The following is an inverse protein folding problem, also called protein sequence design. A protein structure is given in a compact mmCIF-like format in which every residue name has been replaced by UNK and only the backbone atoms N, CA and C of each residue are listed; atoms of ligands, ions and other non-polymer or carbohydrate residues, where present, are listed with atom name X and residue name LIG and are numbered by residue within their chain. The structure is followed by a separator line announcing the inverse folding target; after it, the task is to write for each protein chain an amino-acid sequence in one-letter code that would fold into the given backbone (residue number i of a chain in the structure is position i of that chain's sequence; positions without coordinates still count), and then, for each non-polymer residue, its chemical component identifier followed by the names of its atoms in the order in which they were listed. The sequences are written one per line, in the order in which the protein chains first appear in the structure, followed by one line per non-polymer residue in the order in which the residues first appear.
data_IF_718851710533
#
_entry.id   IF_718851710533
#
_cell.length_a   1.000
_cell.length_b   1.000
_cell.length_c   1.000
_cell.angle_alpha   90.00
_cell.angle_beta   90.00
_cell.angle_gamma   90.00
#
_symmetry.space_group_name_H-M   'P 1'
#
loop_
_entity.id
_entity.type
_entity.pdbx_description
1 polymer ?
#
# COMPACT_ATOMS: atom_id res chain seq x y z
N UNK A 1 -7.57 -8.18 -11.71
CA UNK A 1 -7.19 -8.57 -13.00
C UNK A 1 -6.27 -9.20 -13.68
N UNK A 2 -5.86 -10.57 -13.70
CA UNK A 2 -4.22 -10.75 -14.33
C UNK A 2 -4.56 -9.87 -16.29
N UNK A 3 -3.56 -9.18 -15.78
CA UNK A 3 -3.08 -8.30 -17.22
C UNK A 3 -1.60 -8.71 -17.56
N UNK A 4 -1.58 -9.43 -18.80
CA UNK A 4 -0.67 -9.94 -19.32
C UNK A 4 0.23 -9.17 -20.35
N UNK A 5 0.47 -7.54 -20.11
CA UNK A 5 0.80 -6.60 -20.81
C UNK A 5 2.03 -6.33 -20.41
N UNK A 6 2.91 -6.45 -21.34
CA UNK A 6 4.28 -5.81 -21.65
C UNK A 6 4.52 -4.55 -21.55
N UNK A 7 5.31 -4.00 -21.23
CA UNK A 7 5.88 -2.69 -21.62
C UNK A 7 6.98 -1.98 -20.91
N UNK A 8 7.76 -1.40 -21.56
CA UNK A 8 8.90 -0.83 -21.51
C UNK A 8 9.42 0.11 -20.58
N UNK A 9 10.20 0.15 -19.90
CA UNK A 9 10.27 0.78 -18.65
C UNK A 9 11.32 2.70 -19.12
N UNK A 10 10.43 3.48 -18.57
CA UNK A 10 10.47 5.30 -19.68
C UNK A 10 11.50 5.47 -18.79
N UNK A 11 11.88 5.01 -17.46
CA UNK A 11 13.09 5.40 -16.36
C UNK A 11 13.60 4.81 -15.56
N UNK A 12 14.88 4.83 -15.04
CA UNK A 12 15.08 4.03 -14.03
C UNK A 12 14.34 4.26 -12.56
N UNK A 13 13.84 3.01 -12.49
CA UNK A 13 12.76 2.92 -11.16
C UNK A 13 13.03 2.17 -9.55
N UNK A 14 13.30 2.47 -8.95
CA UNK A 14 13.32 1.41 -7.55
C UNK A 14 11.98 0.43 -7.52
N UNK A 15 12.13 -1.05 -7.63
CA UNK A 15 11.63 -1.86 -7.29
C UNK A 15 12.03 -2.78 -6.45
N UNK A 16 11.01 -3.67 -5.20
CA UNK A 16 11.07 -4.83 -4.54
C UNK A 16 10.79 -6.00 -5.10
N UNK A 17 12.03 -6.64 -4.67
CA UNK A 17 12.35 -7.82 -5.47
C UNK A 17 10.94 -8.86 -4.80
N UNK A 18 10.36 -9.83 -5.15
CA UNK A 18 9.17 -10.63 -4.41
C UNK A 18 9.84 -11.79 -4.34
N UNK A 19 9.36 -12.47 -3.10
CA UNK A 19 8.80 -12.13 -1.98
C UNK A 19 9.78 -11.45 -1.32
N UNK A 20 11.07 -11.17 -1.39
CA UNK A 20 12.05 -11.14 -0.43
C UNK A 20 12.27 -9.44 -0.08
N UNK A 21 11.60 -8.83 -1.11
CA UNK A 21 11.54 -6.93 -0.28
C UNK A 21 12.67 -6.75 -0.60
N UNK A 22 13.59 -7.27 -1.35
CA UNK A 22 14.92 -6.04 -1.41
C UNK A 22 14.96 -5.29 -2.63
N UNK A 23 15.15 -3.88 -1.98
CA UNK A 23 15.16 -3.05 -3.34
C UNK A 23 16.12 -3.01 -4.11
N UNK A 24 15.65 -2.76 -5.61
CA UNK A 24 16.91 -3.00 -6.68
C UNK A 24 16.13 -1.92 -7.90
N UNK A 25 17.31 -1.25 -8.32
CA UNK A 25 17.03 -0.39 -9.17
C UNK A 25 16.71 -0.87 -10.79
N UNK A 26 15.50 -1.37 -11.45
CA UNK A 26 15.43 -1.41 -12.52
C UNK A 26 15.97 -0.29 -13.76
N UNK A 27 16.40 -0.91 -14.59
CA UNK A 27 16.54 0.42 -15.49
C UNK A 27 15.48 0.42 -16.77
N UNK A 28 15.84 1.94 -17.17
CA UNK A 28 15.40 2.42 -18.49
C UNK A 28 15.50 1.68 -19.69
N UNK A 29 14.62 1.09 -20.41
CA UNK A 29 14.61 0.49 -21.66
C UNK A 29 14.23 -0.93 -21.17
N UNK A 30 14.45 -1.77 -19.80
CA UNK A 30 13.97 -2.63 -19.81
C UNK A 30 12.43 -3.21 -19.68
N UNK A 31 12.11 -4.98 -20.47
CA UNK A 31 10.84 -4.99 -20.77
C UNK A 31 10.22 -5.29 -19.51
N UNK A 32 9.09 -4.85 -19.14
CA UNK A 32 8.43 -5.23 -17.93
C UNK A 32 7.17 -6.47 -18.24
N UNK A 33 6.91 -7.40 -17.52
CA UNK A 33 5.68 -7.98 -18.17
C UNK A 33 5.12 -7.73 -16.84
N UNK A 34 3.74 -6.58 -17.10
CA UNK A 34 2.50 -6.57 -15.51
C UNK A 34 1.76 -8.06 -15.19
N UNK A 35 2.48 -8.18 -14.21
CA UNK A 35 1.39 -9.84 -14.10
C UNK A 35 0.27 -9.36 -12.83
N UNK A 36 0.52 -8.46 -12.02
CA UNK A 36 -0.97 -7.89 -11.04
C UNK A 36 -0.71 -6.40 -10.86
N UNK A 37 -1.71 -5.78 -10.68
CA UNK A 37 -2.11 -4.45 -10.67
C UNK A 37 -3.15 -4.34 -9.20
N UNK A 38 -2.71 -3.85 -7.81
CA UNK A 38 -3.77 -4.10 -7.19
C UNK A 38 -3.35 -2.92 -6.51
N UNK A 39 -4.02 -2.11 -5.55
CA UNK A 39 -3.78 -0.82 -5.02
C UNK A 39 -2.71 0.20 -5.36
N UNK A 40 -2.61 0.28 -6.65
CA UNK A 40 -2.35 1.93 -7.71
C UNK A 40 -0.39 1.11 -7.40
N UNK A 41 0.06 -0.19 -6.80
CA UNK A 41 1.44 -0.77 -7.38
C UNK A 41 0.87 -1.61 -8.52
N UNK A 42 2.02 -1.98 -8.81
CA UNK A 42 2.37 -2.90 -9.78
C UNK A 42 3.12 -3.80 -9.35
N UNK A 43 2.68 -5.31 -10.00
CA UNK A 43 3.80 -6.28 -9.76
C UNK A 43 4.26 -6.79 -11.18
N UNK A 44 5.38 -6.68 -11.89
CA UNK A 44 6.03 -7.08 -13.14
C UNK A 44 7.00 -8.18 -13.07
N UNK A 45 7.21 -8.58 -13.75
CA UNK A 45 8.56 -9.53 -14.46
C UNK A 45 9.49 -9.48 -15.54
N UNK A 46 10.60 -8.81 -14.67
CA UNK A 46 12.10 -8.87 -15.85
C UNK A 46 12.76 -9.10 -15.64
N UNK A 47 13.33 -10.16 -16.86
CA UNK A 47 14.00 -11.02 -16.72
C UNK A 47 14.20 -11.93 -15.87
N UNK A 48 13.13 -13.02 -15.93
CA UNK A 48 12.54 -13.83 -15.04
C UNK A 48 12.60 -13.56 -13.51
N UNK A 49 12.66 -12.73 -12.63
CA UNK A 49 12.67 -12.43 -11.25
C UNK A 49 11.04 -11.79 -11.64
N UNK A 50 10.32 -11.48 -9.97
CA UNK A 50 9.28 -10.95 -10.06
C UNK A 50 9.70 -9.67 -8.54
N UNK A 51 9.29 -8.44 -9.40
CA UNK A 51 9.72 -6.92 -8.56
C UNK A 51 7.88 -6.22 -8.40
N UNK A 52 8.27 -5.69 -7.21
CA UNK A 52 6.92 -4.80 -6.62
C UNK A 52 7.50 -3.32 -7.23
N UNK A 53 6.69 -2.68 -8.01
CA UNK A 53 6.75 -1.22 -7.92
C UNK A 53 5.58 -0.59 -7.52
N UNK A 54 6.04 0.81 -6.92
CA UNK A 54 5.16 1.31 -5.65
C UNK A 54 4.48 1.97 -6.81
N UNK A 55 3.29 2.72 -6.36
CA UNK A 55 2.04 3.18 -7.10
C UNK A 55 2.43 5.12 -6.86
N UNK A 56 4.13 5.16 -6.56
CA UNK A 56 5.09 6.82 -6.88
C UNK A 56 5.50 6.57 -7.90
N UNK A 57 5.61 5.28 -8.79
CA UNK A 57 6.72 5.21 -9.63
C UNK A 57 6.00 4.46 -10.77
N UNK A 58 5.10 4.15 -10.92
CA UNK A 58 4.45 3.90 -11.88
C UNK A 58 4.91 4.37 -13.32
N UNK A 59 4.66 5.84 -13.72
CA UNK A 59 4.58 6.65 -14.24
C UNK A 59 6.24 6.05 -15.45
N UNK A 60 7.12 4.92 -14.61
CA UNK A 60 7.86 4.75 -15.09
C UNK A 60 7.57 3.13 -16.28
N UNK A 61 6.17 2.89 -15.69
CA UNK A 61 5.45 2.11 -16.75
C UNK A 61 4.90 2.16 -17.71
N UNK A 62 4.73 4.21 -17.78
CA UNK A 62 3.36 4.54 -19.11
C UNK A 62 2.31 4.58 -18.06
N UNK A 63 2.40 4.40 -16.88
CA UNK A 63 0.79 4.41 -16.33
C UNK A 63 1.09 5.89 -15.54
N UNK A 64 -0.40 6.33 -15.12
CA UNK A 64 -0.44 7.73 -14.27
C UNK A 64 -0.23 7.57 -12.95
N UNK A 65 0.47 8.37 -12.35
CA UNK A 65 0.49 7.86 -10.75
C UNK A 65 -0.35 8.86 -10.18
N UNK A 66 -1.65 8.18 -9.23
CA UNK A 66 -2.33 8.80 -8.79
C UNK A 66 -1.82 9.64 -7.53
N UNK A 67 -2.09 11.08 -8.41
CA UNK A 67 -1.85 12.53 -7.65
C UNK A 67 -2.68 12.60 -6.10
N UNK A 68 -2.17 13.22 -5.35
CA UNK A 68 -2.33 13.57 -3.89
C UNK A 68 -3.94 14.47 -4.70
N UNK A 69 -5.20 13.28 -4.21
CA UNK A 69 -6.62 14.15 -4.41
C UNK A 69 -6.62 15.65 -3.60
N UNK A 70 -6.62 16.88 -4.62
CA UNK A 70 -6.77 17.91 -3.93
C UNK A 70 -8.32 18.13 -3.52
N UNK A 71 -8.40 18.22 -2.20
CA UNK A 71 -10.16 18.03 -1.82
C UNK A 71 -10.42 19.34 -2.72
N UNK A 72 -11.59 19.34 -3.28
CA UNK A 72 -11.88 20.56 -4.42
C UNK A 72 -12.79 20.82 -3.33
N UNK A 73 -12.81 21.71 -2.62
CA UNK A 73 -13.37 22.94 -1.98
C UNK A 73 -14.58 22.04 -0.55
N UNK A 74 -13.78 20.81 -0.32
CA UNK A 74 -13.89 20.81 1.07
C UNK A 74 -14.30 21.33 2.23
N UNK A 75 -15.21 21.68 2.92
CA UNK A 75 -14.57 22.37 4.52
C UNK A 75 -13.61 21.75 5.24
N UNK A 76 -12.50 22.12 5.89
CA UNK A 76 -11.68 21.19 6.80
C UNK A 76 -12.11 19.92 7.38
N UNK A 77 -11.66 19.14 7.06
CA UNK A 77 -12.16 17.40 7.26
C UNK A 77 -11.79 17.75 9.04
N UNK A 78 -12.78 16.95 9.96
CA UNK A 78 -12.23 16.75 11.23
C UNK A 78 -11.03 15.75 11.63
N UNK A 79 -11.04 15.36 12.56
CA UNK A 79 -10.58 14.20 12.72
C UNK A 79 -11.13 13.25 12.61
N UNK A 80 -12.07 12.93 13.21
CA UNK A 80 -12.90 11.48 12.41
C UNK A 80 -13.42 11.75 11.19
N UNK A 81 -13.58 12.53 10.10
CA UNK A 81 -13.13 12.60 9.04
C UNK A 81 -12.24 12.14 8.40
N UNK A 82 -11.06 12.58 8.54
CA UNK A 82 -9.45 12.11 8.39
C UNK A 82 -9.23 10.34 8.63
N UNK A 83 -9.47 10.01 9.68
CA UNK A 83 -9.67 8.55 10.61
C UNK A 83 -10.55 7.68 9.75
N UNK A 84 -11.71 8.19 8.76
CA UNK A 84 -12.58 7.39 8.07
C UNK A 84 -11.52 7.10 7.02
N UNK A 85 -10.90 8.26 6.22
CA UNK A 85 -10.69 8.46 5.28
C UNK A 85 -8.86 7.58 4.97
N UNK A 86 -8.72 7.65 5.87
CA UNK A 86 -7.26 6.43 6.57
C UNK A 86 -7.93 5.35 6.06
N UNK A 87 -8.61 4.66 7.29
CA UNK A 87 -9.20 3.39 6.84
C UNK A 87 -9.70 3.03 5.59
N UNK A 88 -10.28 4.25 4.69
CA UNK A 88 -10.07 3.68 3.22
C UNK A 88 -8.96 3.64 2.10
N UNK A 89 -8.27 4.48 2.69
CA UNK A 89 -6.88 4.60 1.80
C UNK A 89 -6.24 3.23 2.40
N UNK A 90 -6.36 2.74 3.19
CA UNK A 90 -5.41 1.65 3.74
C UNK A 90 -6.60 0.49 3.24
N UNK A 91 -7.55 0.64 2.79
CA UNK A 91 -8.59 -0.66 1.91
C UNK A 91 -7.97 -0.88 0.65
N UNK A 92 -7.03 -0.10 -0.33
CA UNK A 92 -6.51 0.56 -1.11
C UNK A 92 -4.65 -0.44 -0.89
N UNK A 93 -4.56 -1.22 0.14
CA UNK A 93 -3.34 -1.32 -0.08
C UNK A 93 -3.44 -3.16 0.47
N UNK A 94 -2.60 -3.65 -0.71
CA UNK A 94 -2.51 -5.56 -0.83
C UNK A 94 -1.46 -5.42 -0.11
N UNK A 95 -1.62 -6.94 0.04
CA UNK A 95 -0.06 -7.72 0.08
C UNK A 95 0.21 -8.35 -1.00
N UNK A 96 1.01 -8.24 -1.64
CA UNK A 96 1.44 -8.90 -3.02
C UNK A 96 0.96 -10.07 -3.33
N UNK A 97 0.90 -11.27 -2.38
CA UNK A 97 0.74 -13.09 -3.04
C UNK A 97 -0.56 -12.61 -2.50
N UNK A 98 -1.18 -12.11 -1.39
CA UNK A 98 -2.96 -12.32 -1.19
C UNK A 98 -3.53 -11.32 -2.22
N UNK A 99 -4.55 -11.37 -2.67
CA UNK A 99 -5.54 -10.87 -3.35
C UNK A 99 -6.79 -10.12 -2.80
N UNK A 100 -6.36 -9.57 -1.55
CA UNK A 100 -7.53 -8.94 -0.31
C UNK A 100 -6.49 -8.21 0.15
N UNK A 101 -7.11 -7.10 0.54
CA UNK A 101 -6.76 -5.45 1.14
C UNK A 101 -6.41 -5.81 2.47
N UNK A 102 -5.30 -5.23 2.83
CA UNK A 102 -4.86 -5.28 4.23
C UNK A 102 -5.73 -5.32 5.28
N UNK A 103 -6.53 -4.29 5.37
CA UNK A 103 -7.63 -4.40 6.24
C UNK A 103 -8.65 -5.32 6.42
N UNK A 104 -9.31 -5.95 5.26
CA UNK A 104 -10.00 -7.10 5.55
C UNK A 104 -9.47 -8.45 5.59
N UNK A 105 -8.00 -8.46 5.13
CA UNK A 105 -7.20 -9.05 5.69
C UNK A 105 -7.15 -9.73 7.58
N UNK A 106 -7.37 -8.34 8.39
CA UNK A 106 -7.09 -8.24 9.25
C UNK A 106 -5.96 -7.44 10.25
N UNK A 107 -4.91 -7.06 9.07
CA UNK A 107 -3.50 -6.77 9.36
C UNK A 107 -3.76 -5.63 9.50
N UNK A 108 -4.53 -4.37 10.41
CA UNK A 108 -4.78 -3.12 10.83
C UNK A 108 -5.46 -3.56 12.30
N UNK A 109 -4.41 -3.49 13.15
CA UNK A 109 -4.65 -3.49 14.38
C UNK A 109 -5.37 -2.41 15.32
N UNK A 110 -4.73 -0.75 14.92
CA UNK A 110 -5.05 0.49 15.23
C UNK A 110 -4.90 1.16 14.70
N UNK A 111 -5.58 2.57 14.24
CA UNK A 111 -5.20 3.52 13.78
C UNK A 111 -5.95 4.86 14.18
N UNK A 112 -5.08 5.65 14.83
CA UNK A 112 -5.14 6.77 15.80
C UNK A 112 -4.75 8.14 14.77
N UNK A 113 -5.52 8.50 14.52
CA UNK A 113 -4.93 10.49 14.28
C UNK A 113 -5.83 11.57 15.10
N UNK A 114 -4.35 12.48 15.18
CA UNK A 114 -4.52 13.34 16.04
C UNK A 114 -4.06 14.72 15.25
N UNK A 115 -4.72 16.08 15.93
CA UNK A 115 -4.05 17.38 15.31
C UNK A 115 -2.61 17.19 15.91
N UNK A 116 -1.89 17.80 14.71
CA UNK A 116 -0.54 18.59 15.07
C UNK A 116 -0.50 19.73 15.24
N UNK A 117 0.21 19.60 16.50
CA UNK A 117 0.22 20.76 17.34
C UNK A 117 1.04 22.20 16.75
N UNK A 118 0.43 23.39 16.50
CA UNK A 118 1.10 24.41 15.68
C UNK A 118 0.28 24.67 14.27
N UNK A 119 -0.18 23.96 14.05
CA UNK A 119 -0.58 23.84 12.79
C UNK A 119 -2.66 23.67 12.71
N UNK A 120 -2.55 24.44 11.65
CA UNK A 120 -4.42 24.11 11.29
C UNK A 120 -4.79 23.49 10.19
N UNK A 121 -5.85 22.63 10.95
CA UNK A 121 -6.39 21.60 9.82
C UNK A 121 -4.99 20.13 9.26
N UNK A 122 -4.06 20.09 10.05
CA UNK A 122 -3.37 19.19 9.91
C UNK A 122 -3.33 18.80 10.64
N UNK A 123 -2.95 16.46 10.26
CA UNK A 123 -2.87 15.73 11.22
C UNK A 123 -1.77 15.12 10.88
N UNK A 124 -1.56 14.12 12.24
CA UNK A 124 -0.80 13.03 12.06
C UNK A 124 -1.39 11.55 12.44
N UNK A 125 -1.06 10.68 11.86
CA UNK A 125 -1.90 9.06 11.60
C UNK A 125 -0.54 8.21 12.05
N UNK A 126 -1.02 7.38 13.16
CA UNK A 126 -0.01 6.48 13.48
C UNK A 126 -1.62 5.29 13.54
N UNK A 127 -0.56 4.26 13.06
CA UNK A 127 -0.69 3.01 12.48
C UNK A 127 0.03 1.81 13.07
N UNK A 128 -0.68 1.01 14.16
CA UNK A 128 -0.15 -0.35 14.19
C UNK A 128 -0.40 -1.37 13.40
N UNK A 129 0.80 -1.83 12.43
CA UNK A 129 -0.08 -3.34 11.76
C UNK A 129 0.72 -4.57 11.79
N UNK A 130 0.27 -5.82 11.30
CA UNK A 130 1.01 -6.92 11.41
C UNK A 130 1.01 -7.50 10.12
N UNK A 131 1.93 -8.69 9.90
CA UNK A 131 1.48 -9.20 8.76
C UNK A 131 1.17 -10.54 8.72
N UNK A 132 0.81 -11.42 7.52
CA UNK A 132 0.43 -12.73 7.92
C UNK A 132 1.42 -13.82 8.27
N UNK A 133 2.92 -13.55 8.13
CA UNK A 133 3.89 -14.29 8.51
C UNK A 133 5.16 -13.76 9.33
N UNK A 134 5.64 -14.35 10.24
CA UNK A 134 6.28 -13.31 11.13
C UNK A 134 7.96 -13.23 10.20
N UNK A 135 8.59 -12.41 9.46
CA UNK A 135 10.21 -12.46 8.82
C UNK A 135 9.72 -12.41 7.09
N UNK A 136 8.13 -11.85 6.94
CA UNK A 136 7.95 -11.72 5.65
C UNK A 136 9.20 -10.28 4.91
N UNK A 137 9.77 -10.40 4.50
CA UNK A 137 10.58 -9.74 3.60
C UNK A 137 9.86 -8.34 3.12
N UNK A 138 8.28 -8.60 2.64
CA UNK A 138 7.80 -7.76 1.83
C UNK A 138 7.19 -6.52 2.81
N UNK A 139 7.46 -6.90 4.98
CA UNK A 139 6.57 -6.02 5.61
C UNK A 139 7.45 -4.87 5.54
N UNK A 140 8.46 -3.97 5.15
CA UNK A 140 9.03 -2.65 5.01
C UNK A 140 8.14 -1.76 3.88
N UNK A 141 8.31 -3.00 2.75
CA UNK A 141 7.71 -2.48 1.64
C UNK A 141 5.86 -1.92 1.80
N UNK A 142 5.53 -2.86 2.42
CA UNK A 142 3.90 -2.41 2.62
C UNK A 142 3.69 -1.55 3.92
N UNK A 143 4.54 -1.72 4.84
CA UNK A 143 4.36 -0.37 5.76
C UNK A 143 4.74 0.96 5.01
N UNK A 144 5.69 0.59 4.63
CA UNK A 144 5.88 2.12 3.13
C UNK A 144 4.96 2.90 2.61
N UNK A 145 4.40 1.76 1.85
CA UNK A 145 2.96 1.83 1.23
C UNK A 145 1.40 2.41 1.38
N UNK A 146 1.33 1.94 3.04
CA UNK A 146 0.43 2.37 3.94
C UNK A 146 0.73 3.81 4.60
N UNK A 147 1.88 4.10 4.55
CA UNK A 147 2.19 5.53 4.81
C UNK A 147 2.43 6.54 3.63
N UNK A 148 2.39 6.00 2.51
CA UNK A 148 2.69 6.94 1.49
C UNK A 148 0.56 6.82 1.12
N UNK A 149 0.13 5.73 0.99
CA UNK A 149 -1.37 6.24 1.14
C UNK A 149 -1.99 6.95 2.40
N UNK A 150 -1.49 7.29 3.48
CA UNK A 150 -2.21 8.04 4.42
C UNK A 150 -1.16 9.72 4.49
N UNK A 151 -0.37 9.58 3.86
CA UNK A 151 -0.23 11.24 3.14
C UNK A 151 -0.07 11.73 1.95
N UNK A 152 -1.36 10.62 1.11
CA UNK A 152 -2.29 11.41 0.10
C UNK A 152 -3.02 11.74 0.76
N UNK A 153 -3.69 11.76 1.89
CA UNK A 153 -5.38 12.61 2.36
C UNK A 153 -4.10 13.92 2.79
N UNK A 154 -5.22 14.99 2.11
CA UNK A 154 -4.53 16.78 2.33
C UNK A 154 -4.17 17.23 3.69
N UNK A 155 -5.05 16.60 4.59
CA UNK A 155 -4.67 17.19 5.91
C UNK A 155 -3.61 16.31 6.47
N UNK A 156 -3.27 14.89 6.16
CA UNK A 156 -2.14 14.19 6.78
C UNK A 156 -0.75 14.65 6.31
N UNK A 157 0.49 15.06 7.59
CA UNK A 157 1.44 15.62 7.37
C UNK A 157 2.27 14.86 8.08
N UNK A 158 2.02 13.86 8.75
CA UNK A 158 2.60 12.81 9.41
C UNK A 158 1.86 11.13 9.12
N UNK A 159 2.54 10.55 9.00
CA UNK A 159 2.37 9.04 8.97
C UNK A 159 3.19 8.19 9.32
N UNK A 160 2.95 7.40 10.47
CA UNK A 160 4.09 6.50 11.20
C UNK A 160 3.15 5.40 11.42
N UNK A 161 3.53 4.25 10.50
CA UNK A 161 3.06 2.89 10.49
C UNK A 161 4.28 2.02 11.23
N UNK A 162 3.65 1.67 12.58
CA UNK A 162 4.52 0.54 13.34
C UNK A 162 4.16 -1.52 13.25
N UNK A 163 5.10 -1.88 12.93
CA UNK A 163 4.88 -3.31 12.38
C UNK A 163 5.09 -4.03 14.07
N UNK A 164 3.54 -4.40 14.92
CA UNK A 164 3.55 -5.05 15.48
C UNK A 164 3.35 -6.69 15.25
N UNK A 165 3.73 -7.66 16.18
CA UNK A 165 3.93 -9.25 16.14
C UNK A 165 2.68 -10.11 17.14
N UNK A 166 2.63 -8.94 18.24
CA UNK A 166 1.15 -9.24 19.26
C UNK A 166 -0.30 -8.41 19.11
N UNK A 167 -0.77 -8.92 19.10
CA UNK A 167 -1.61 -10.52 19.09
C UNK A 167 -0.77 -11.01 17.69
N UNK A 168 0.17 -12.32 17.56
CA UNK A 168 0.04 -12.89 16.55
C UNK A 168 -1.32 -12.91 15.09
N UNK A 169 -1.00 -12.93 14.28
CA UNK A 169 -1.99 -12.78 13.35
C UNK A 169 -2.33 -14.24 12.97
N UNK A 170 -3.94 -14.43 12.65
CA UNK A 170 -4.23 -15.78 12.49
C UNK A 170 -5.65 -15.57 11.58
N UNK A 171 -5.74 -16.71 10.71
CA UNK A 171 -6.94 -16.44 9.56
C UNK A 171 -8.42 -16.22 10.37
N UNK A 172 -8.71 -16.06 11.66
CA UNK A 172 -9.89 -15.53 12.43
C UNK A 172 -9.58 -14.10 12.36
N UNK A 173 -8.46 -13.13 12.16
CA UNK A 173 -8.65 -11.96 12.13
C UNK A 173 -9.58 -11.49 10.38
N UNK A 174 -9.45 -12.42 9.70
CA UNK A 174 -9.86 -11.83 8.48
C UNK A 174 -11.58 -11.40 8.18
N UNK A 175 -11.74 -10.68 7.79
CA UNK A 175 -13.28 -10.76 7.08
C UNK A 175 -13.87 -11.50 7.20
N UNK A 176 -15.16 -12.21 6.89
CA UNK A 176 -15.92 -13.24 6.26
C UNK A 176 -15.90 -13.15 4.57
N UNK A 177 -15.97 -11.38 4.21
CA UNK A 177 -15.43 -11.28 2.66
C UNK A 177 -14.20 -11.75 1.99
N UNK A 178 -12.97 -11.24 3.27
CA UNK A 178 -11.83 -12.49 2.67
C UNK A 178 -11.82 -13.73 2.67
N UNK A 179 -12.51 -14.18 3.93
CA UNK A 179 -12.78 -15.76 3.86
C UNK A 179 -13.46 -16.04 2.49
N UNK A 180 -14.16 -15.76 2.42
CA UNK A 180 -14.84 -16.29 1.35
C UNK A 180 -13.81 -16.02 -0.01
N UNK A 181 -13.70 -14.59 -0.19
CA UNK A 181 -12.45 -14.56 -1.60
C UNK A 181 -11.23 -15.39 -1.44
N UNK A 182 -11.59 -15.85 -0.65
CA UNK A 182 -10.25 -17.03 -0.73
C UNK A 182 -10.13 -18.29 -0.30
N UNK A 183 -11.62 -18.63 -0.39
CA UNK A 183 -12.43 -20.30 -0.39
C UNK A 183 -11.81 -21.03 0.87
N UNK A 184 -12.05 -19.95 1.55
CA UNK A 184 -11.90 -20.54 3.37
C UNK A 184 -13.21 -20.51 4.24
N UNK A 185 -14.33 -20.13 3.37
CA UNK A 185 -15.35 -20.66 4.16
C UNK A 185 -16.13 -21.86 3.28
#
# INVERSE_FOLDING_TARGET
MHSNESVTLTRDVEASVVPVGTKVTLHAGETAHITQSLGGAYTVVVNGNMFRIGSQDIDALGKQVEQKVAATGHAPRTQEGVEKEAWVQMKTCYDPEIPVNIVDLGLIYDCHVEPLAGATNSFKVDVKMTLTAPGCGMGPVLQQDVSNKLLMIEEVEEANVELVWDPQWNQGMMTEAAKLQLGLL
#
